data_IF_893756911880
#
_entry.id   IF_893756911880
#
_cell.length_a   1.000
_cell.length_b   1.000
_cell.length_c   1.000
_cell.angle_alpha   90.00
_cell.angle_beta   90.00
_cell.angle_gamma   90.00
#
_symmetry.space_group_name_H-M   'P 1'
#
loop_
_entity.id
_entity.type
_entity.pdbx_description
1 polymer ?
#
# COMPACT_ATOMS: atom_id res chain seq x y z
N UNK A 1 7.49 -21.31 21.11
CA UNK A 1 6.43 -20.25 20.93
C UNK A 1 5.69 -21.06 19.41
N UNK A 2 4.41 -21.02 19.77
CA UNK A 2 3.83 -20.88 17.97
C UNK A 2 2.91 -20.10 18.29
N UNK A 3 2.21 -20.00 16.97
CA UNK A 3 0.82 -18.62 16.58
C UNK A 3 0.15 -19.36 15.36
N UNK A 4 -0.80 -18.48 14.79
CA UNK A 4 -1.48 -18.71 14.05
C UNK A 4 -1.55 -17.78 12.65
N UNK A 5 -0.27 -17.33 12.23
CA UNK A 5 0.01 -16.76 11.24
C UNK A 5 -0.31 -17.84 9.56
N UNK A 6 -1.08 -16.93 9.17
CA UNK A 6 -0.93 -17.91 7.73
C UNK A 6 0.24 -16.70 6.93
N UNK A 7 0.92 -17.58 5.91
CA UNK A 7 1.47 -17.14 4.91
C UNK A 7 0.62 -16.68 3.72
N UNK A 8 -0.57 -16.50 3.80
CA UNK A 8 -1.75 -16.05 2.51
C UNK A 8 -1.61 -14.50 3.38
N UNK A 9 -1.78 -14.00 4.48
CA UNK A 9 -1.65 -12.76 5.12
C UNK A 9 -0.52 -12.05 5.01
N UNK A 10 0.67 -12.24 3.79
CA UNK A 10 1.54 -11.34 3.40
C UNK A 10 2.29 -10.75 4.65
N UNK A 11 2.28 -11.40 5.52
CA UNK A 11 3.25 -11.33 7.07
C UNK A 11 4.42 -12.43 6.81
N UNK A 12 5.17 -12.20 7.59
CA UNK A 12 6.18 -12.69 7.72
C UNK A 12 6.34 -12.58 9.11
N UNK A 13 6.80 -13.78 10.24
CA UNK A 13 7.12 -13.70 11.58
C UNK A 13 8.13 -14.27 11.80
N UNK A 14 9.18 -13.73 12.47
CA UNK A 14 10.41 -14.15 13.29
C UNK A 14 10.66 -14.36 14.70
N UNK A 15 11.56 -15.33 14.91
CA UNK A 15 11.52 -15.07 16.84
C UNK A 15 12.89 -15.10 17.12
N UNK A 16 12.80 -14.57 17.60
CA UNK A 16 14.58 -14.73 19.21
C UNK A 16 14.03 -14.78 20.17
N UNK A 17 14.97 -15.39 21.09
CA UNK A 17 14.56 -15.86 22.22
C UNK A 17 15.87 -15.56 23.28
N UNK A 18 15.86 -15.27 24.73
CA UNK A 18 16.60 -15.33 26.15
C UNK A 18 16.44 -16.25 26.68
N UNK A 19 16.77 -17.65 26.60
CA UNK A 19 16.30 -18.61 27.84
C UNK A 19 17.18 -18.13 29.02
N UNK A 20 17.16 -19.35 30.05
CA UNK A 20 17.89 -19.48 31.14
C UNK A 20 19.46 -18.73 31.30
N UNK A 21 20.14 -18.69 30.21
CA UNK A 21 21.38 -18.08 29.93
C UNK A 21 21.47 -16.64 30.03
N UNK A 22 20.08 -15.90 29.84
CA UNK A 22 20.35 -14.33 29.93
C UNK A 22 21.05 -13.04 29.47
N UNK A 23 21.78 -14.06 28.52
CA UNK A 23 22.73 -13.26 28.15
C UNK A 23 22.64 -13.16 26.85
N UNK A 24 22.47 -13.92 25.71
CA UNK A 24 22.15 -14.30 24.51
C UNK A 24 20.71 -14.17 23.68
N UNK A 25 20.49 -13.41 22.87
CA UNK A 25 19.45 -13.50 22.05
C UNK A 25 20.24 -14.27 20.85
N UNK A 26 19.26 -15.41 20.78
CA UNK A 26 19.07 -16.86 19.84
C UNK A 26 18.13 -16.78 19.33
N UNK A 27 18.10 -16.92 17.47
CA UNK A 27 17.57 -17.21 16.20
C UNK A 27 16.52 -18.35 16.83
N UNK A 28 15.71 -18.50 17.75
CA UNK A 28 15.08 -19.40 17.80
C UNK A 28 13.74 -19.09 18.68
N UNK A 29 12.44 -20.23 18.53
CA UNK A 29 11.28 -19.75 19.12
C UNK A 29 11.16 -21.22 20.22
N UNK A 30 12.07 -21.82 20.52
CA UNK A 30 12.19 -22.56 21.64
C UNK A 30 13.31 -22.66 22.62
N UNK A 31 13.38 -22.74 24.38
CA UNK A 31 14.16 -22.32 25.04
C UNK A 31 13.38 -23.84 25.90
N UNK A 32 15.19 -24.68 26.40
CA UNK A 32 15.07 -26.06 26.98
C UNK A 32 15.08 -25.77 28.14
N UNK A 33 15.06 -27.26 29.06
CA UNK A 33 14.90 -26.73 30.64
C UNK A 33 14.69 -25.93 31.45
N UNK A 34 13.76 -25.52 31.11
CA UNK A 34 12.39 -24.41 31.92
C UNK A 34 11.56 -25.31 33.09
N UNK A 35 11.65 -24.75 34.23
CA UNK A 35 10.98 -25.20 35.56
C UNK A 35 10.25 -24.15 36.15
N UNK A 36 8.89 -24.36 37.14
CA UNK A 36 8.21 -23.86 37.30
C UNK A 36 8.99 -22.65 38.44
N UNK A 37 8.63 -20.77 37.85
CA UNK A 37 9.46 -20.15 38.43
C UNK A 37 10.59 -19.22 37.62
N UNK A 38 11.07 -20.23 36.57
CA UNK A 38 11.67 -19.66 36.02
C UNK A 38 11.16 -18.56 34.69
N UNK A 39 11.86 -17.66 33.92
CA UNK A 39 11.38 -16.60 33.61
C UNK A 39 12.28 -16.29 32.30
N UNK A 40 11.49 -16.72 31.13
CA UNK A 40 12.69 -16.26 29.84
C UNK A 40 11.48 -15.54 28.71
N UNK A 41 12.85 -14.70 28.08
CA UNK A 41 11.98 -13.39 27.21
C UNK A 41 12.08 -14.16 25.67
N UNK A 42 10.73 -13.52 24.65
CA UNK A 42 10.92 -14.04 23.31
C UNK A 42 11.20 -12.66 22.75
N UNK A 43 11.80 -11.87 21.60
CA UNK A 43 11.28 -11.20 21.20
C UNK A 43 10.75 -11.70 19.71
N UNK A 44 9.42 -11.15 19.10
CA UNK A 44 8.89 -11.64 17.85
C UNK A 44 9.13 -10.57 17.24
N UNK A 45 9.75 -10.39 15.72
CA UNK A 45 9.50 -9.40 15.14
C UNK A 45 8.09 -9.79 13.79
N UNK A 46 7.31 -8.87 13.37
CA UNK A 46 6.67 -9.00 12.17
C UNK A 46 6.76 -8.15 11.45
N UNK A 47 6.69 -8.75 9.97
CA UNK A 47 7.45 -7.98 8.44
C UNK A 47 6.41 -8.34 7.66
N UNK A 48 5.44 -6.86 7.10
CA UNK A 48 4.36 -7.01 6.18
C UNK A 48 5.72 -6.84 4.74
N UNK A 49 5.33 -8.49 3.54
CA UNK A 49 6.10 -8.49 2.51
C UNK A 49 5.46 -8.13 1.90
N UNK A 50 4.18 -7.52 1.53
CA UNK A 50 3.03 -7.18 0.52
C UNK A 50 1.71 -6.90 0.76
N UNK A 51 1.24 -6.11 0.28
CA UNK A 51 0.21 -6.05 0.27
C UNK A 51 -1.21 -7.02 0.06
N UNK A 52 -1.84 -7.31 0.78
CA UNK A 52 -2.87 -8.25 0.67
C UNK A 52 -4.81 -7.95 0.34
N UNK A 53 -5.59 -8.71 -0.03
CA UNK A 53 -6.68 -7.80 0.37
C UNK A 53 -7.26 -7.83 1.94
N UNK A 54 -7.33 -9.08 2.67
CA UNK A 54 -7.12 -9.26 3.69
C UNK A 54 -6.04 -8.56 4.74
N UNK A 55 -6.79 -6.81 5.43
CA UNK A 55 -5.13 -6.35 6.03
C UNK A 55 -5.67 -6.26 7.58
N UNK A 56 -6.86 -6.57 7.90
CA UNK A 56 -6.77 -6.39 9.29
C UNK A 56 -7.24 -7.71 9.92
N UNK A 57 -6.20 -7.95 10.80
CA UNK A 57 -6.40 -10.18 11.28
C UNK A 57 -5.82 -10.32 12.45
N UNK A 58 -5.90 -10.88 13.57
CA UNK A 58 -5.58 -11.06 15.53
C UNK A 58 -4.51 -12.53 15.00
N UNK A 59 -3.75 -11.90 15.42
CA UNK A 59 -2.80 -13.15 15.80
C UNK A 59 -2.40 -13.15 16.90
N UNK A 60 -2.28 -14.40 17.75
CA UNK A 60 -2.09 -15.15 18.29
C UNK A 60 -0.79 -16.25 18.72
N UNK A 61 0.04 -14.92 19.84
CA UNK A 61 1.09 -16.03 19.83
C UNK A 61 1.13 -16.20 21.47
N UNK A 62 1.95 -17.58 21.49
CA UNK A 62 2.26 -18.30 22.75
C UNK A 62 2.82 -19.66 23.45
N UNK A 63 3.31 -19.87 24.64
CA UNK A 63 3.80 -21.58 24.42
C UNK A 63 3.05 -22.54 24.22
N UNK A 64 3.93 -23.42 23.43
CA UNK A 64 3.01 -24.34 23.03
C UNK A 64 2.35 -25.37 23.86
N UNK A 65 0.99 -26.14 24.17
CA UNK A 65 0.42 -26.41 25.40
C UNK A 65 -0.33 -25.92 26.62
N UNK A 66 -0.19 -24.39 26.18
CA UNK A 66 -0.81 -23.32 27.65
C UNK A 66 -1.66 -22.46 26.65
N UNK A 67 -2.70 -22.21 27.60
CA UNK A 67 -3.90 -21.26 26.93
C UNK A 67 -3.89 -20.23 26.93
N UNK A 68 -2.30 -19.61 27.67
CA UNK A 68 -2.38 -18.08 27.61
C UNK A 68 -1.60 -17.70 26.22
N UNK A 69 -2.10 -16.16 25.94
CA UNK A 69 -1.51 -16.01 24.29
C UNK A 69 -1.70 -14.53 24.37
N UNK A 70 -0.52 -13.98 23.94
CA UNK A 70 -0.26 -12.93 23.68
C UNK A 70 -1.49 -12.74 22.44
N UNK A 71 -2.06 -11.64 22.49
CA UNK A 71 -3.35 -11.37 21.26
C UNK A 71 -2.87 -10.08 20.65
N UNK A 72 -2.13 -9.93 19.44
CA UNK A 72 -1.85 -8.94 18.71
C UNK A 72 -2.95 -8.38 17.33
N UNK A 73 -3.28 -7.47 17.51
CA UNK A 73 -4.77 -6.70 16.99
C UNK A 73 -3.46 -6.45 15.29
N UNK A 74 -3.45 -6.78 14.12
CA UNK A 74 -2.49 -6.00 13.16
C UNK A 74 -3.23 -5.54 12.47
N UNK A 75 -3.01 -4.14 11.68
CA UNK A 75 -3.39 -3.59 10.45
C UNK A 75 -2.29 -3.40 9.45
N UNK A 76 -2.62 -3.95 8.65
CA UNK A 76 -1.39 -3.62 7.76
C UNK A 76 -1.77 -2.27 7.06
N UNK A 77 -0.56 -0.89 6.72
CA UNK A 77 -1.16 0.19 6.18
C UNK A 77 -0.53 -0.31 4.11
N UNK A 78 -1.72 -0.13 3.65
CA UNK A 78 -1.10 -0.25 2.36
C UNK A 78 -1.89 1.15 1.53
N UNK A 79 -2.74 1.57 1.73
CA UNK A 79 -3.79 2.80 1.02
C UNK A 79 -2.99 4.13 1.50
N UNK A 80 -3.17 5.01 0.90
CA UNK A 80 -2.85 6.41 1.45
C UNK A 80 -3.98 6.65 1.97
N UNK A 81 -3.32 7.82 3.10
CA UNK A 81 -4.66 8.53 4.28
C UNK A 81 -5.90 9.37 3.15
N UNK A 82 -5.29 10.24 2.09
CA UNK A 82 -6.05 10.97 1.37
C UNK A 82 -6.93 9.71 0.26
N UNK A 83 -6.69 8.28 0.02
CA UNK A 83 -7.40 7.56 -0.60
C UNK A 83 -8.79 7.36 0.01
N UNK A 84 -8.58 7.59 1.70
CA UNK A 84 -10.10 7.42 2.19
C UNK A 84 -11.23 7.75 1.72
N UNK A 85 -12.46 7.21 1.99
CA UNK A 85 -13.74 7.55 1.14
C UNK A 85 -13.97 8.84 1.28
N UNK A 86 -13.65 9.32 2.97
CA UNK A 86 -13.85 10.38 3.74
C UNK A 86 -13.40 11.96 3.44
N UNK A 87 -12.06 11.50 2.65
CA UNK A 87 -11.05 12.57 2.22
C UNK A 87 -11.42 12.45 0.24
N UNK A 88 -12.07 12.03 -0.51
CA UNK A 88 -12.40 11.61 -1.26
C UNK A 88 -13.58 13.20 -1.92
N UNK A 89 -13.13 13.94 -2.59
CA UNK A 89 -14.17 15.24 -2.86
C UNK A 89 -14.85 14.52 -4.14
N UNK A 90 -15.84 14.21 -3.68
CA UNK A 90 -16.94 12.96 -5.25
C UNK A 90 -17.27 14.73 -6.13
N UNK A 91 -17.55 14.41 -7.20
CA UNK A 91 -18.05 15.07 -8.78
C UNK A 91 -17.94 16.35 -8.63
N UNK A 92 -16.46 16.64 -8.35
CA UNK A 92 -16.04 18.50 -8.71
C UNK A 92 -16.22 18.95 -9.53
N UNK A 93 -16.14 20.15 -9.76
CA UNK A 93 -16.06 20.74 -10.90
C UNK A 93 -14.72 20.77 -11.41
N UNK A 94 -13.73 20.93 -10.71
CA UNK A 94 -12.13 20.51 -10.90
C UNK A 94 -12.38 19.45 -11.39
N UNK A 95 -13.09 18.16 -11.73
CA UNK A 95 -12.92 17.24 -12.02
C UNK A 95 -13.66 16.77 -13.18
N UNK A 96 -14.79 17.98 -13.56
CA UNK A 96 -15.46 17.44 -14.82
C UNK A 96 -16.72 17.06 -14.60
N UNK A 97 -16.76 16.57 -13.07
CA UNK A 97 -18.28 15.78 -12.57
C UNK A 97 -17.18 14.59 -12.57
N UNK A 98 -15.88 14.39 -11.84
CA UNK A 98 -15.23 13.22 -11.70
C UNK A 98 -14.87 13.30 -10.23
N UNK A 99 -14.43 12.76 -9.52
CA UNK A 99 -14.05 12.56 -8.17
C UNK A 99 -12.50 13.14 -8.41
N UNK A 100 -11.91 13.82 -7.00
CA UNK A 100 -10.57 14.09 -6.86
C UNK A 100 -9.79 13.11 -5.58
N UNK A 101 -9.27 12.51 -5.87
CA UNK A 101 -8.42 11.81 -4.59
C UNK A 101 -7.24 11.98 -4.85
N UNK A 102 -6.48 12.36 -3.60
CA UNK A 102 -4.72 12.81 -3.24
C UNK A 102 -4.57 13.37 -4.47
N UNK A 103 -5.73 14.68 -5.28
CA UNK A 103 -5.25 15.87 -6.23
C UNK A 103 -4.94 15.27 -7.48
N UNK A 104 -5.76 13.87 -7.19
CA UNK A 104 -5.54 13.64 -9.62
C UNK A 104 -7.28 13.10 -9.13
N UNK A 105 -7.65 13.50 -10.48
CA UNK A 105 -9.12 13.08 -10.80
C UNK A 105 -9.29 11.75 -10.89
N UNK A 106 -9.96 11.16 -10.50
CA UNK A 106 -11.18 9.98 -11.17
C UNK A 106 -12.11 10.34 -12.16
N UNK A 107 -11.91 9.67 -13.18
CA UNK A 107 -12.95 10.23 -13.94
C UNK A 107 -14.08 9.56 -13.96
N UNK A 108 -15.82 9.85 -14.44
CA UNK A 108 -16.82 8.54 -14.02
C UNK A 108 -16.99 8.65 -15.64
N UNK A 109 -17.47 7.51 -16.20
CA UNK A 109 -18.23 7.29 -17.30
C UNK A 109 -17.27 7.35 -18.27
N UNK A 110 -17.43 7.88 -19.91
CA UNK A 110 -16.09 7.61 -20.63
C UNK A 110 -15.28 9.27 -20.93
N UNK A 111 -15.03 10.08 -19.87
CA UNK A 111 -14.23 11.15 -19.45
C UNK A 111 -12.69 10.85 -19.31
N UNK A 112 -11.69 11.30 -20.08
CA UNK A 112 -10.55 11.06 -19.59
C UNK A 112 -10.13 11.85 -20.02
N UNK A 113 -8.51 12.33 -19.46
CA UNK A 113 -7.50 13.91 -19.21
C UNK A 113 -7.44 13.40 -17.69
N UNK A 114 -6.45 14.80 -17.51
CA UNK A 114 -5.87 14.88 -16.47
C UNK A 114 -7.08 15.56 -15.37
N UNK A 115 -8.11 16.16 -15.62
CA UNK A 115 -9.02 16.53 -15.26
C UNK A 115 -10.52 16.23 -16.02
N UNK A 116 -10.69 14.65 -16.46
CA UNK A 116 -11.77 14.76 -16.81
C UNK A 116 -12.56 15.29 -18.36
N UNK A 117 -11.48 16.19 -18.54
CA UNK A 117 -12.34 17.30 -19.25
C UNK A 117 -12.37 16.53 -21.23
N UNK A 118 -11.88 15.56 -21.46
CA UNK A 118 -12.17 14.60 -22.67
C UNK A 118 -13.27 13.94 -22.58
N UNK A 119 -14.41 14.21 -23.11
CA UNK A 119 -15.49 12.90 -23.50
C UNK A 119 -14.95 11.98 -24.76
N UNK A 120 -14.23 11.19 -24.53
CA UNK A 120 -13.91 10.15 -25.75
C UNK A 120 -13.93 8.83 -25.27
N UNK A 121 -15.17 8.09 -24.88
CA UNK A 121 -15.11 6.70 -24.75
C UNK A 121 -14.44 5.87 -24.91
N UNK A 122 -14.14 4.48 -24.34
CA UNK A 122 -12.93 4.05 -25.41
C UNK A 122 -11.44 3.98 -25.73
N UNK A 123 -11.32 5.46 -25.07
CA UNK A 123 -9.77 5.90 -25.19
C UNK A 123 -9.31 6.36 -23.42
N UNK A 124 -8.17 5.42 -23.38
CA UNK A 124 -7.62 5.66 -22.15
C UNK A 124 -6.54 7.23 -22.53
N UNK A 125 -6.82 7.50 -21.20
CA UNK A 125 -5.69 9.29 -20.94
C UNK A 125 -3.90 8.66 -21.43
N UNK A 126 -3.68 7.61 -21.21
CA UNK A 126 -2.68 7.78 -21.79
C UNK A 126 -2.53 7.17 -23.57
N UNK A 127 -3.37 6.27 -24.28
CA UNK A 127 -3.58 6.79 -25.53
C UNK A 127 -3.85 7.82 -25.89
N UNK A 128 -4.32 9.27 -25.32
CA UNK A 128 -4.22 9.99 -25.72
C UNK A 128 -3.00 10.87 -25.65
N UNK A 129 -2.28 10.38 -24.95
CA UNK A 129 -0.80 11.26 -24.23
C UNK A 129 0.09 10.62 -25.78
N UNK A 130 -0.10 9.34 -26.22
CA UNK A 130 0.52 9.01 -27.05
C UNK A 130 0.52 9.95 -28.70
N UNK A 131 -0.77 10.25 -28.76
CA UNK A 131 -0.74 11.11 -29.67
C UNK A 131 -0.11 12.32 -29.58
N UNK A 132 0.27 12.76 -28.39
CA UNK A 132 1.39 14.18 -28.50
C UNK A 132 2.50 13.60 -28.46
N UNK A 133 2.98 12.49 -28.43
CA UNK A 133 4.39 12.09 -28.45
C UNK A 133 4.91 12.09 -30.07
N UNK A 134 5.91 12.54 -30.58
CA UNK A 134 6.53 12.15 -31.96
C UNK A 134 7.08 10.90 -32.12
N UNK A 135 7.57 9.77 -31.07
CA UNK A 135 8.01 8.74 -30.88
C UNK A 135 7.23 8.52 -29.58
N UNK A 136 7.70 7.18 -29.54
CA UNK A 136 7.23 6.63 -27.75
C UNK A 136 8.68 6.57 -26.71
N UNK A 137 9.70 6.99 -27.47
CA UNK A 137 10.84 7.84 -26.76
C UNK A 137 10.62 9.71 -26.20
N UNK A 138 10.00 9.94 -27.11
CA UNK A 138 9.70 11.47 -27.08
C UNK A 138 9.07 11.61 -25.80
N UNK A 139 9.12 13.02 -24.98
CA UNK A 139 8.87 13.50 -24.14
C UNK A 139 7.13 14.03 -24.44
N UNK A 140 6.16 14.12 -23.73
CA UNK A 140 5.15 14.70 -24.19
C UNK A 140 5.09 15.94 -24.68
N UNK A 141 4.81 16.67 -25.93
CA UNK A 141 4.91 17.81 -26.38
C UNK A 141 6.05 18.07 -26.26
N UNK A 142 6.91 17.48 -26.55
CA UNK A 142 8.31 17.57 -26.78
C UNK A 142 8.67 18.44 -25.29
N UNK A 143 7.78 18.58 -24.12
CA UNK A 143 8.28 18.78 -23.10
C UNK A 143 7.97 20.30 -22.66
N UNK A 144 6.88 20.64 -23.51
CA UNK A 144 6.83 22.50 -23.72
C UNK A 144 5.43 22.66 -23.70
N UNK A 145 4.64 22.01 -23.60
CA UNK A 145 3.03 22.04 -23.35
C UNK A 145 2.78 20.75 -22.62
N UNK A 146 1.01 20.94 -22.39
CA UNK A 146 0.83 20.10 -22.04
C UNK A 146 -0.34 19.31 -22.84
N UNK A 147 -0.49 17.99 -22.78
CA UNK A 147 -1.37 17.15 -24.15
C UNK A 147 -2.58 17.70 -23.16
N UNK A 148 -3.55 18.07 -24.05
CA UNK A 148 -5.00 17.93 -23.70
C UNK A 148 -6.00 17.73 -24.50
N UNK A 149 -6.63 15.96 -24.35
CA UNK A 149 -7.62 14.97 -25.37
C UNK A 149 -6.77 14.91 -26.73
N UNK A 150 -5.40 14.61 -26.54
CA UNK A 150 -4.61 14.98 -27.72
C UNK A 150 -3.80 15.19 -28.52
N UNK A 151 -4.19 16.24 -28.20
CA UNK A 151 -3.48 17.73 -28.87
C UNK A 151 -2.51 18.51 -27.86
N UNK A 152 -1.44 19.09 -28.21
CA UNK A 152 -0.33 19.72 -27.68
C UNK A 152 -0.66 21.21 -27.54
N UNK A 153 -1.04 21.55 -26.32
CA UNK A 153 -0.93 22.84 -25.68
C UNK A 153 0.25 23.41 -25.41
N UNK A 154 0.80 24.39 -25.93
CA UNK A 154 2.37 24.93 -26.34
C UNK A 154 2.37 25.69 -24.82
N UNK A 155 3.07 25.62 -23.73
CA UNK A 155 3.03 27.04 -22.86
C UNK A 155 3.64 28.03 -23.39
N UNK A 156 3.21 29.37 -23.00
CA UNK A 156 3.49 30.69 -23.59
C UNK A 156 4.85 30.96 -23.23
N UNK A 157 5.20 31.75 -24.34
CA UNK A 157 6.47 32.07 -24.51
C UNK A 157 7.21 33.31 -23.31
N UNK A 158 7.30 32.90 -22.22
CA UNK A 158 8.26 33.56 -21.23
C UNK A 158 9.16 34.82 -21.68
N UNK A 159 8.89 35.78 -21.67
CA UNK A 159 8.76 37.08 -22.01
C UNK A 159 10.06 37.57 -20.94
#
# INVERSE_FOLDING_TARGET
MVDNANASDGLKITYRSMCLDGTTLKDTNVCEGIHVGDEVQFEVTLEATHCVKKRDFVLRIGPSGLDETLIVNVKVLCDCDCEQEDRIVENTEDCHGGDMVCGVCRCKGGNVGRYCECNRPGMSTAALNEKCKRTNESAICEGRGVCNCGRCECNPRQV
#
